data_IF_123380607672
#
_entry.id   IF_123380607672
#
_cell.length_a   1.000
_cell.length_b   1.000
_cell.length_c   1.000
_cell.angle_alpha   90.00
_cell.angle_beta   90.00
_cell.angle_gamma   90.00
#
_symmetry.space_group_name_H-M   'P 1'
#
loop_
_entity.id
_entity.type
_entity.pdbx_description
1 polymer ?
#
# COMPACT_ATOMS: atom_id res chain seq x y z
N UNK A 1 31.57 -24.33 -66.28
CA UNK A 1 32.06 -24.97 -64.35
C UNK A 1 31.35 -23.54 -63.65
N UNK A 2 30.38 -23.91 -63.14
CA UNK A 2 30.05 -22.65 -62.20
C UNK A 2 28.75 -23.76 -61.46
N UNK A 3 29.03 -23.91 -60.25
CA UNK A 3 28.56 -24.71 -59.40
C UNK A 3 27.54 -23.73 -58.58
N UNK A 4 26.32 -23.56 -58.61
CA UNK A 4 24.77 -23.35 -57.44
C UNK A 4 25.04 -23.75 -56.45
N UNK A 5 25.39 -22.79 -55.28
CA UNK A 5 25.29 -23.70 -53.99
C UNK A 5 24.06 -22.75 -53.54
N UNK A 6 22.45 -23.20 -53.45
CA UNK A 6 21.74 -22.76 -52.90
C UNK A 6 21.99 -23.17 -51.43
N UNK A 7 21.99 -22.00 -50.09
CA UNK A 7 21.54 -22.33 -49.03
C UNK A 7 20.58 -22.65 -48.64
N UNK A 8 20.26 -23.72 -48.19
CA UNK A 8 19.24 -24.39 -47.83
C UNK A 8 18.66 -24.20 -46.23
N UNK A 9 17.87 -23.05 -45.69
CA UNK A 9 17.48 -22.72 -44.69
C UNK A 9 16.76 -23.36 -44.22
N UNK A 10 17.40 -24.56 -43.56
CA UNK A 10 16.94 -25.88 -42.34
C UNK A 10 16.37 -25.15 -41.16
N UNK A 11 15.08 -24.36 -41.35
CA UNK A 11 14.25 -24.39 -39.41
C UNK A 11 14.32 -25.72 -39.17
N UNK A 12 15.04 -26.15 -37.70
CA UNK A 12 14.38 -27.11 -36.93
C UNK A 12 12.76 -26.75 -36.76
N UNK A 13 12.10 -28.16 -37.73
CA UNK A 13 10.74 -28.53 -37.33
C UNK A 13 10.87 -29.20 -36.21
N UNK A 14 9.40 -28.69 -35.22
CA UNK A 14 9.72 -29.15 -33.77
C UNK A 14 10.23 -28.34 -32.62
N UNK A 15 9.42 -27.35 -32.39
CA UNK A 15 8.59 -26.91 -31.22
C UNK A 15 7.28 -27.59 -31.04
N UNK A 16 6.56 -28.41 -30.53
CA UNK A 16 5.53 -28.48 -29.71
C UNK A 16 5.43 -27.28 -29.27
N UNK A 17 4.57 -26.49 -29.33
CA UNK A 17 3.99 -24.99 -28.51
C UNK A 17 2.60 -25.79 -27.90
N UNK A 18 3.43 -26.48 -26.60
CA UNK A 18 2.89 -27.23 -25.46
C UNK A 18 3.47 -27.15 -24.50
N UNK A 19 3.50 -26.20 -23.88
CA UNK A 19 3.90 -26.24 -22.53
C UNK A 19 2.81 -25.60 -21.72
N UNK A 20 1.92 -26.45 -21.06
CA UNK A 20 0.31 -25.41 -20.43
C UNK A 20 1.02 -24.53 -19.70
N UNK A 21 0.77 -22.86 -19.73
CA UNK A 21 0.10 -22.21 -19.10
C UNK A 21 -1.21 -21.52 -19.37
N UNK A 22 -1.58 -21.34 -17.77
CA UNK A 22 -3.06 -21.30 -18.08
C UNK A 22 -2.83 -19.51 -18.18
N UNK A 23 -4.11 -19.57 -19.73
CA UNK A 23 -4.02 -18.76 -20.45
C UNK A 23 -4.73 -17.12 -19.70
N UNK A 24 -5.04 -17.11 -18.81
CA UNK A 24 -6.17 -16.51 -17.85
C UNK A 24 -6.03 -16.30 -16.16
N UNK A 25 -5.02 -15.44 -15.81
CA UNK A 25 -5.71 -15.27 -14.46
C UNK A 25 -7.08 -15.92 -13.93
N UNK A 26 -6.75 -16.39 -12.74
CA UNK A 26 -8.05 -17.34 -12.35
C UNK A 26 -9.08 -16.14 -12.52
N UNK A 27 -10.12 -16.62 -13.50
CA UNK A 27 -11.16 -16.46 -14.10
C UNK A 27 -12.24 -17.05 -13.95
N UNK A 28 -12.87 -16.61 -12.63
CA UNK A 28 -13.92 -17.27 -11.90
C UNK A 28 -13.87 -18.66 -11.30
N UNK A 29 -13.96 -18.67 -10.54
CA UNK A 29 -14.15 -20.43 -9.58
C UNK A 29 -14.80 -21.23 -10.07
N UNK A 30 -14.12 -22.45 -10.92
CA UNK A 30 -14.70 -23.20 -10.49
C UNK A 30 -15.15 -24.20 -9.66
N UNK A 31 -15.59 -23.69 -9.00
CA UNK A 31 -15.84 -24.01 -7.13
C UNK A 31 -17.25 -24.44 -7.95
N UNK A 32 -17.72 -25.70 -8.34
CA UNK A 32 -18.57 -26.14 -8.46
C UNK A 32 -19.72 -26.48 -7.40
N UNK A 33 -20.47 -25.29 -7.04
CA UNK A 33 -21.21 -25.07 -6.23
C UNK A 33 -22.46 -25.88 -6.37
N UNK A 34 -22.63 -26.84 -5.42
CA UNK A 34 -23.95 -28.04 -5.13
C UNK A 34 -24.73 -26.71 -4.74
N UNK A 35 -25.72 -26.71 -5.52
CA UNK A 35 -27.11 -26.14 -4.94
C UNK A 35 -27.45 -26.22 -3.72
N UNK A 36 -27.06 -26.87 -3.20
CA UNK A 36 -27.38 -27.22 -1.72
C UNK A 36 -27.15 -26.21 -0.37
N UNK A 37 -27.16 -24.96 -0.69
CA UNK A 37 -26.45 -24.36 0.01
C UNK A 37 -27.29 -23.50 1.40
N UNK A 38 -26.23 -24.08 2.36
CA UNK A 38 -27.38 -23.77 3.87
C UNK A 38 -27.50 -22.45 4.59
N UNK A 39 -28.42 -22.01 4.93
CA UNK A 39 -28.78 -20.60 5.27
C UNK A 39 -27.55 -20.28 6.50
N UNK A 40 -26.90 -19.58 6.42
CA UNK A 40 -26.38 -18.77 7.10
C UNK A 40 -26.42 -17.79 8.25
N UNK A 41 -26.75 -18.28 9.46
CA UNK A 41 -27.35 -17.61 10.70
C UNK A 41 -26.66 -17.26 12.03
N UNK A 42 -26.74 -15.63 11.69
CA UNK A 42 -25.79 -15.26 12.91
C UNK A 42 -26.78 -14.49 13.60
N UNK A 43 -26.47 -14.00 14.87
CA UNK A 43 -27.27 -13.30 15.78
C UNK A 43 -26.11 -11.52 15.69
N UNK A 44 -27.18 -10.52 15.57
CA UNK A 44 -26.45 -9.15 15.60
C UNK A 44 -25.46 -9.27 16.14
N UNK A 45 -24.11 -8.84 15.77
CA UNK A 45 -22.70 -8.46 16.52
C UNK A 45 -22.09 -9.52 16.62
N UNK A 46 -22.72 -10.69 16.48
CA UNK A 46 -22.21 -12.08 16.46
C UNK A 46 -20.97 -12.21 14.80
N UNK A 47 -20.00 -12.92 15.15
CA UNK A 47 -19.48 -13.78 13.82
C UNK A 47 -18.73 -14.64 13.88
N UNK A 48 -18.68 -15.52 12.64
CA UNK A 48 -18.29 -17.06 12.62
C UNK A 48 -17.09 -17.04 11.38
N UNK A 49 -16.33 -18.61 11.57
CA UNK A 49 -14.91 -18.40 10.51
C UNK A 49 -15.92 -19.85 9.92
N UNK A 50 -15.60 -20.04 8.40
CA UNK A 50 -16.60 -20.70 7.34
C UNK A 50 -15.05 -21.48 6.71
N UNK A 51 -14.32 -22.24 7.24
CA UNK A 51 -13.13 -22.89 7.03
C UNK A 51 -13.70 -24.02 5.86
N UNK A 52 -14.40 -24.37 5.45
CA UNK A 52 -15.27 -25.56 4.20
C UNK A 52 -15.38 -24.41 3.04
N UNK A 53 -15.58 -23.26 3.32
CA UNK A 53 -15.82 -22.51 2.10
C UNK A 53 -14.59 -21.89 2.08
N UNK A 54 -13.90 -21.59 2.01
CA UNK A 54 -12.37 -21.20 2.03
C UNK A 54 -11.76 -22.54 1.08
N UNK A 55 -10.96 -21.93 -0.38
CA UNK A 55 -10.10 -23.09 -0.75
C UNK A 55 -8.86 -23.36 -0.42
N UNK A 56 -8.41 -22.29 0.32
CA UNK A 56 -7.02 -23.02 1.18
C UNK A 56 -5.44 -22.10 0.13
N UNK A 57 -6.19 -21.96 -0.89
CA UNK A 57 -4.96 -21.09 -2.26
C UNK A 57 -5.22 -20.16 -2.53
N UNK A 58 -6.73 -19.22 -2.50
CA UNK A 58 -6.83 -17.87 -2.76
C UNK A 58 -7.18 -17.39 -1.82
N UNK A 59 -8.27 -18.32 -1.15
CA UNK A 59 -9.27 -17.99 0.33
C UNK A 59 -8.46 -18.77 1.41
N UNK A 60 -7.91 -17.93 1.97
CA UNK A 60 -7.27 -18.80 3.54
C UNK A 60 -8.09 -19.03 4.78
N UNK A 61 -8.90 -18.46 4.71
CA UNK A 61 -9.59 -17.54 5.42
C UNK A 61 -10.87 -17.10 5.25
N UNK A 62 -11.96 -17.74 5.70
CA UNK A 62 -13.53 -17.02 5.35
C UNK A 62 -14.17 -16.44 6.64
N UNK A 63 -13.86 -15.04 6.55
CA UNK A 63 -14.75 -15.03 8.28
C UNK A 63 -16.22 -14.27 7.58
N UNK A 64 -17.83 -14.50 8.43
CA UNK A 64 -18.35 -13.72 8.30
C UNK A 64 -19.06 -13.02 9.79
N UNK A 65 -19.13 -12.17 9.86
CA UNK A 65 -19.66 -11.09 10.62
C UNK A 65 -20.85 -10.10 10.68
N UNK A 66 -22.04 -10.43 11.53
CA UNK A 66 -23.53 -9.66 11.00
C UNK A 66 -23.08 -8.06 12.38
N UNK A 67 -23.73 -7.23 11.60
CA UNK A 67 -23.53 -5.73 12.20
C UNK A 67 -24.46 -5.75 13.50
N UNK A 68 -23.78 -5.03 14.57
CA UNK A 68 -24.41 -4.57 16.04
C UNK A 68 -25.82 -4.51 15.76
N UNK A 69 -26.02 -3.49 14.82
CA UNK A 69 -27.66 -3.13 14.89
C UNK A 69 -28.32 -4.02 13.81
N UNK A 70 -27.82 -5.14 13.50
CA UNK A 70 -28.64 -6.46 12.90
C UNK A 70 -28.09 -6.16 11.43
N UNK A 71 -28.20 -5.01 10.75
CA UNK A 71 -28.54 -4.72 8.97
C UNK A 71 -27.19 -4.84 8.75
N UNK A 72 -27.28 -6.21 7.99
CA UNK A 72 -26.28 -6.60 6.81
C UNK A 72 -25.77 -7.54 7.30
N UNK A 73 -24.49 -7.95 6.36
CA UNK A 73 -23.42 -9.21 7.29
C UNK A 73 -21.75 -8.37 6.34
N UNK A 74 -20.67 -9.07 6.82
CA UNK A 74 -19.63 -8.55 6.32
C UNK A 74 -18.85 -9.62 5.81
N UNK A 75 -18.53 -10.12 5.04
CA UNK A 75 -17.48 -10.95 4.30
C UNK A 75 -16.31 -10.43 4.43
N UNK A 76 -15.40 -11.35 5.05
CA UNK A 76 -13.90 -10.83 5.10
C UNK A 76 -12.88 -12.32 4.66
N UNK A 77 -12.94 -12.58 3.70
CA UNK A 77 -11.87 -13.57 3.27
C UNK A 77 -10.38 -12.69 3.56
N UNK A 78 -9.62 -13.46 3.76
CA UNK A 78 -8.58 -13.51 4.23
C UNK A 78 -7.41 -14.42 3.23
N UNK A 79 -6.04 -13.91 2.95
CA UNK A 79 -5.02 -14.37 2.50
C UNK A 79 -3.86 -13.91 3.82
N UNK A 80 -2.75 -15.38 3.46
CA UNK A 80 -1.19 -14.60 4.24
C UNK A 80 -0.64 -14.65 2.50
N UNK A 81 0.45 -13.67 2.36
CA UNK A 81 1.70 -13.56 1.37
C UNK A 81 2.61 -13.45 2.24
N UNK A 82 3.81 -14.03 1.44
CA UNK A 82 5.48 -13.76 1.87
C UNK A 82 6.36 -12.77 1.45
N UNK A 83 5.86 -11.71 1.95
CA UNK A 83 6.75 -10.41 1.24
C UNK A 83 7.99 -10.65 1.02
N UNK A 84 8.79 -11.43 1.94
CA UNK A 84 10.02 -11.21 2.06
C UNK A 84 10.24 -12.03 0.45
N UNK A 85 9.88 -13.05 0.43
CA UNK A 85 9.89 -13.84 -0.98
C UNK A 85 9.59 -12.95 -2.14
N UNK A 86 8.59 -12.10 -1.95
CA UNK A 86 7.82 -11.46 -3.31
C UNK A 86 9.27 -10.42 -3.45
N UNK A 87 9.30 -9.13 -2.57
CA UNK A 87 10.56 -8.29 -2.80
C UNK A 87 11.90 -8.79 -2.54
N UNK A 88 12.45 -10.01 -2.57
CA UNK A 88 13.67 -10.39 -3.37
C UNK A 88 13.62 -10.95 -4.08
N UNK A 89 12.15 -11.23 -5.35
CA UNK A 89 12.16 -11.66 -6.58
C UNK A 89 11.65 -10.56 -7.41
N UNK A 90 11.43 -9.30 -6.73
CA UNK A 90 11.72 -8.43 -7.09
C UNK A 90 12.95 -7.65 -7.51
N UNK A 91 13.41 -7.40 -6.01
CA UNK A 91 15.17 -6.46 -6.02
C UNK A 91 15.90 -7.82 -5.19
N UNK A 92 16.41 -8.31 -6.38
CA UNK A 92 17.92 -9.39 -5.25
C UNK A 92 18.69 -9.32 -4.74
N UNK A 93 19.10 -7.59 -4.36
CA UNK A 93 20.06 -6.79 -3.65
C UNK A 93 19.43 -6.81 -2.43
N UNK A 94 17.84 -7.19 -1.84
CA UNK A 94 17.71 -6.85 -0.59
C UNK A 94 17.10 -8.61 -0.47
N UNK A 95 18.06 -8.85 0.79
CA UNK A 95 18.00 -10.21 1.22
C UNK A 95 18.81 -9.97 2.40
N UNK A 96 18.38 -11.15 3.08
CA UNK A 96 18.80 -11.75 4.69
C UNK A 96 18.57 -10.16 5.74
N UNK A 97 19.47 -9.88 6.56
CA UNK A 97 19.57 -8.54 7.37
C UNK A 97 18.66 -7.20 6.85
N UNK A 98 19.63 -6.85 5.46
CA UNK A 98 19.61 -5.88 4.63
C UNK A 98 17.58 -5.83 4.36
N UNK A 99 17.08 -6.93 4.35
CA UNK A 99 15.40 -6.47 3.85
C UNK A 99 15.08 -6.75 4.82
N UNK A 100 15.26 -7.14 6.00
CA UNK A 100 14.16 -7.19 7.39
C UNK A 100 14.34 -5.39 7.83
N UNK A 101 15.67 -5.33 7.65
CA UNK A 101 15.76 -3.10 8.12
C UNK A 101 15.06 -2.45 6.93
N UNK A 102 14.87 -3.16 5.57
CA UNK A 102 14.25 -2.65 4.82
C UNK A 102 12.77 -2.87 4.87
N UNK A 103 12.45 -3.85 5.31
CA UNK A 103 10.67 -3.96 5.67
C UNK A 103 9.96 -3.08 6.87
N UNK A 104 11.53 -3.17 7.98
CA UNK A 104 10.71 -2.58 9.03
C UNK A 104 10.51 -1.13 9.00
N UNK A 105 11.45 -0.74 8.45
CA UNK A 105 11.86 0.89 8.06
C UNK A 105 10.74 1.38 7.24
N UNK A 106 10.22 0.84 6.35
CA UNK A 106 9.05 0.92 5.23
C UNK A 106 7.94 0.53 5.35
N UNK A 107 7.36 -0.08 6.47
CA UNK A 107 6.35 -0.79 6.74
C UNK A 107 5.10 0.04 6.83
N UNK A 108 5.36 1.46 7.20
CA UNK A 108 3.98 2.34 7.20
C UNK A 108 3.27 2.07 5.47
N UNK A 109 4.59 2.60 4.81
CA UNK A 109 4.47 2.12 3.34
C UNK A 109 3.58 1.23 2.61
N UNK A 110 4.13 -0.07 2.99
CA UNK A 110 3.83 -0.97 2.72
C UNK A 110 2.30 -1.59 3.00
N UNK A 111 2.22 -1.04 4.75
CA UNK A 111 0.79 -1.37 4.96
C UNK A 111 -0.43 -0.47 4.31
N UNK A 112 0.12 0.87 4.36
CA UNK A 112 -1.36 1.86 4.04
C UNK A 112 -1.25 1.41 2.20
N UNK A 113 -0.06 1.08 1.48
CA UNK A 113 -0.11 0.29 -0.21
C UNK A 113 -1.07 -0.63 0.16
N UNK A 114 -0.97 -1.80 0.81
CA UNK A 114 -1.57 -2.76 0.70
C UNK A 114 -2.94 -2.61 0.91
N UNK A 115 -3.33 -2.31 2.14
CA UNK A 115 -4.61 -1.40 2.60
C UNK A 115 -5.40 -1.02 1.81
N UNK A 116 -4.97 0.35 1.10
CA UNK A 116 -5.42 1.19 0.22
C UNK A 116 -5.58 0.43 -1.30
N UNK A 117 -4.43 -0.36 -1.64
CA UNK A 117 -4.72 -0.90 -3.31
C UNK A 117 -5.83 -2.38 -2.79
N UNK A 118 -6.46 -2.84 -1.90
CA UNK A 118 -7.05 -4.19 -1.98
C UNK A 118 -8.13 -3.77 -1.00
N UNK A 119 -8.49 -2.58 0.16
CA UNK A 119 -9.59 -2.20 0.38
C UNK A 119 -9.82 -3.16 1.61
N UNK A 120 -7.84 -3.35 2.17
CA UNK A 120 -7.91 -4.45 3.17
C UNK A 120 -7.92 -3.72 4.90
N UNK A 121 -7.63 -4.78 5.28
CA UNK A 121 -6.85 -4.40 7.04
C UNK A 121 -5.59 -5.88 7.06
N UNK A 122 -4.87 -4.71 6.99
CA UNK A 122 -2.92 -5.68 7.01
C UNK A 122 -2.56 -5.61 8.49
N UNK A 123 -2.34 -6.98 8.70
CA UNK A 123 -1.81 -7.37 10.14
C UNK A 123 -0.67 -8.36 9.66
N UNK A 124 0.23 -7.73 10.68
CA UNK A 124 1.82 -8.52 10.81
C UNK A 124 2.81 -8.96 11.83
N UNK A 125 1.36 -9.93 12.47
CA UNK A 125 1.82 -10.23 13.72
C UNK A 125 2.90 -11.23 13.83
N UNK A 126 3.04 -12.06 13.03
CA UNK A 126 3.74 -12.97 12.97
C UNK A 126 5.32 -12.82 11.97
N UNK A 127 5.40 -11.17 11.68
CA UNK A 127 6.73 -11.11 11.12
C UNK A 127 5.99 -10.76 9.30
N UNK A 128 7.32 -10.30 8.34
CA UNK A 128 6.89 -9.71 7.24
C UNK A 128 6.88 -11.28 6.05
N UNK A 129 7.33 -12.19 6.68
CA UNK A 129 7.23 -13.20 6.01
C UNK A 129 5.68 -13.93 5.86
N UNK A 130 4.64 -13.63 6.97
CA UNK A 130 3.57 -14.00 6.63
C UNK A 130 2.75 -12.74 7.48
N UNK A 131 2.78 -11.62 6.19
CA UNK A 131 1.56 -10.96 6.14
C UNK A 131 0.03 -11.35 5.78
N UNK A 132 -0.87 -11.52 6.59
CA UNK A 132 -1.89 -11.63 6.38
C UNK A 132 -3.07 -10.14 5.93
N UNK A 133 -4.04 -10.27 4.89
CA UNK A 133 -4.44 -9.64 4.38
C UNK A 133 -5.89 -9.72 4.35
N UNK A 134 -6.67 -8.68 4.99
CA UNK A 134 -8.08 -9.21 4.89
C UNK A 134 -9.08 -8.31 4.43
N UNK A 135 -9.94 -8.70 3.19
CA UNK A 135 -9.98 -7.93 2.21
C UNK A 135 -11.68 -8.03 2.78
N UNK A 136 -12.13 -6.78 2.89
CA UNK A 136 -13.98 -6.61 3.10
C UNK A 136 -14.86 -6.67 2.34
N UNK A 137 -15.97 -7.12 2.34
CA UNK A 137 -17.28 -6.27 1.43
C UNK A 137 -18.43 -6.93 2.61
N UNK A 138 -19.58 -5.85 2.38
CA UNK A 138 -20.96 -6.00 2.78
C UNK A 138 -21.69 -6.57 1.98
N UNK A 139 -22.48 -7.18 2.31
CA UNK A 139 -23.78 -7.99 1.87
C UNK A 139 -24.97 -7.70 2.23
N UNK A 140 -25.99 -7.32 1.46
CA UNK A 140 -27.35 -6.79 1.80
C UNK A 140 -28.02 -8.04 2.83
N UNK A 141 -28.85 -6.75 3.42
CA UNK A 141 -29.73 -7.57 4.73
C UNK A 141 -30.71 -8.60 3.76
N UNK A 142 -31.02 -9.34 4.67
CA UNK A 142 -31.88 -10.81 4.82
C UNK A 142 -31.36 -12.09 5.12
N UNK A 143 -31.98 -12.59 4.55
CA UNK A 143 -31.46 -14.33 4.59
C UNK A 143 -30.13 -14.53 3.69
N UNK A 144 -29.53 -14.77 4.50
CA UNK A 144 -27.88 -15.52 3.54
C UNK A 144 -27.67 -16.71 3.77
N UNK A 145 -26.70 -17.23 2.46
CA UNK A 145 -26.74 -18.38 1.77
C UNK A 145 -25.20 -18.43 1.82
N UNK A 146 -24.42 -20.17 1.75
CA UNK A 146 -23.53 -20.14 1.50
C UNK A 146 -22.39 -19.69 0.19
N UNK A 147 -23.62 -19.88 -0.21
CA UNK A 147 -23.07 -19.33 -1.85
C UNK A 147 -23.02 -17.80 -1.87
N UNK A 148 -23.81 -16.86 -1.50
CA UNK A 148 -24.13 -15.38 -1.34
C UNK A 148 -22.27 -15.17 -0.48
N UNK A 149 -22.27 -16.00 0.67
CA UNK A 149 -20.66 -16.12 1.26
C UNK A 149 -19.90 -15.84 0.01
N UNK A 150 -19.70 -16.99 -0.57
CA UNK A 150 -18.46 -17.29 -1.35
C UNK A 150 -18.17 -16.63 -2.11
N UNK A 151 -19.16 -16.28 -3.64
CA UNK A 151 -19.89 -14.92 -4.21
C UNK A 151 -19.07 -14.03 -3.78
N UNK A 152 -19.49 -13.11 -2.72
CA UNK A 152 -19.41 -11.81 -2.37
C UNK A 152 -17.66 -12.05 -2.05
N UNK A 153 -17.16 -12.59 -0.99
CA UNK A 153 -15.81 -13.31 -0.75
C UNK A 153 -15.14 -13.04 -2.52
N UNK A 154 -15.16 -13.93 -3.03
CA UNK A 154 -14.49 -14.26 -4.76
C UNK A 154 -14.44 -12.49 -5.76
N UNK A 155 -16.19 -12.26 -5.53
CA UNK A 155 -16.36 -11.41 -6.78
C UNK A 155 -16.23 -9.66 -6.17
N UNK A 156 -16.66 -9.56 -5.26
CA UNK A 156 -16.65 -8.43 -4.48
C UNK A 156 -15.88 -7.81 -3.82
N UNK A 157 -14.87 -8.54 -3.25
CA UNK A 157 -13.77 -8.16 -2.83
C UNK A 157 -12.46 -8.39 -3.30
N UNK A 158 -11.37 -7.72 -3.40
CA UNK A 158 -9.82 -7.71 -4.21
C UNK A 158 -9.08 -8.78 -3.83
N UNK A 159 -9.45 -9.95 -2.79
CA UNK A 159 -9.08 -10.82 -2.30
C UNK A 159 -7.92 -12.13 -3.63
N UNK A 160 -9.01 -12.17 -4.64
CA UNK A 160 -8.69 -12.81 -5.91
C UNK A 160 -7.56 -12.14 -6.88
N UNK A 161 -7.52 -10.49 -6.75
CA UNK A 161 -6.83 -9.53 -7.28
C UNK A 161 -5.52 -10.09 -6.36
N UNK A 162 -5.49 -9.92 -5.10
CA UNK A 162 -3.96 -10.34 -4.13
C UNK A 162 -3.72 -11.36 -4.74
N UNK A 163 -4.35 -12.80 -4.50
CA UNK A 163 -3.72 -13.81 -4.80
C UNK A 163 -3.12 -13.56 -6.13
N UNK A 164 -3.61 -13.09 -7.23
CA UNK A 164 -3.01 -13.04 -8.49
C UNK A 164 -1.67 -12.11 -9.07
N UNK A 165 -1.86 -11.11 -8.27
CA UNK A 165 -0.68 -10.20 -8.22
C UNK A 165 0.60 -10.56 -7.03
N UNK A 166 0.45 -11.72 -6.57
CA UNK A 166 0.67 -12.25 -5.00
C UNK A 166 1.90 -13.44 -5.87
N UNK A 167 1.74 -13.95 -6.74
CA UNK A 167 2.02 -14.97 -7.69
C UNK A 167 2.55 -15.07 -8.90
N UNK A 168 3.86 -14.92 -8.79
CA UNK A 168 4.95 -14.24 -9.73
C UNK A 168 5.18 -15.36 -10.45
N UNK A 169 4.62 -15.19 -11.90
CA UNK A 169 4.84 -15.94 -13.07
C UNK A 169 3.98 -16.78 -14.07
N UNK A 170 2.85 -16.95 -13.28
CA UNK A 170 1.97 -17.66 -13.51
C UNK A 170 0.63 -17.63 -14.56
N UNK A 171 0.03 -16.21 -14.16
CA UNK A 171 -0.57 -15.50 -14.91
C UNK A 171 -0.40 -14.21 -15.51
N UNK A 172 0.59 -13.99 -15.94
CA UNK A 172 1.31 -12.66 -16.66
C UNK A 172 0.92 -11.60 -16.12
N UNK A 173 0.17 -11.60 -14.67
CA UNK A 173 -0.27 -10.75 -13.50
C UNK A 173 0.69 -9.39 -13.40
N UNK A 174 0.68 -8.40 -12.58
CA UNK A 174 1.27 -7.16 -12.42
C UNK A 174 1.99 -7.67 -11.35
N UNK A 175 2.75 -7.60 -10.93
CA UNK A 175 4.15 -8.45 -9.84
C UNK A 175 3.85 -7.39 -8.67
N UNK A 176 3.30 -8.06 -7.37
CA UNK A 176 3.24 -7.38 -6.25
C UNK A 176 4.02 -6.88 -5.85
N UNK A 177 5.63 -7.57 -5.61
CA UNK A 177 6.78 -7.09 -4.97
C UNK A 177 7.18 -6.17 -5.57
N UNK A 178 7.69 -5.78 -6.97
CA UNK A 178 7.89 -4.60 -7.84
C UNK A 178 6.55 -3.58 -7.61
N UNK A 179 5.62 -4.09 -7.37
CA UNK A 179 4.48 -2.44 -6.87
C UNK A 179 5.06 -2.07 -5.76
N UNK A 180 5.55 -2.67 -4.61
CA UNK A 180 5.91 -2.43 -3.16
C UNK A 180 7.15 -1.40 -3.41
N UNK A 181 8.00 -2.04 -4.19
CA UNK A 181 9.81 -1.82 -4.37
C UNK A 181 9.27 0.13 -5.04
N UNK A 182 8.65 -0.06 -6.14
CA UNK A 182 8.19 1.34 -6.64
C UNK A 182 7.76 1.85 -5.51
N UNK A 183 6.12 1.78 -5.10
CA UNK A 183 5.86 2.42 -3.72
C UNK A 183 6.74 3.23 -2.80
N UNK A 184 7.25 2.19 -2.65
CA UNK A 184 8.35 2.50 -2.02
C UNK A 184 9.58 3.91 -1.78
N UNK A 185 9.85 3.19 -3.41
CA UNK A 185 11.08 4.53 -3.86
C UNK A 185 10.00 5.84 -4.46
N UNK A 186 8.87 5.81 -4.52
CA UNK A 186 8.39 7.25 -4.72
C UNK A 186 7.68 7.82 -3.37
N UNK A 187 8.26 7.05 -2.00
CA UNK A 187 7.74 7.54 -0.62
C UNK A 187 9.16 8.02 0.09
N UNK A 188 8.96 9.17 0.85
CA UNK A 188 10.07 9.40 1.81
C UNK A 188 10.03 8.83 2.73
N UNK A 189 10.84 8.20 4.02
CA UNK A 189 9.68 7.50 5.30
C UNK A 189 11.29 7.63 5.91
N UNK A 190 10.39 8.30 7.34
CA UNK A 190 11.46 8.82 8.51
C UNK A 190 12.29 7.99 9.13
N UNK A 191 13.81 7.84 9.27
CA UNK A 191 14.73 7.25 9.58
C UNK A 191 14.23 6.28 10.70
N UNK A 192 14.03 7.49 11.97
CA UNK A 192 13.18 6.59 13.07
C UNK A 192 12.04 7.12 13.24
N UNK A 193 10.79 6.87 12.83
CA UNK A 193 9.52 7.28 13.03
C UNK A 193 8.90 7.46 14.31
N UNK A 194 9.38 6.96 15.21
CA UNK A 194 9.15 6.57 16.80
C UNK A 194 9.83 8.25 17.28
N UNK A 195 10.98 8.20 16.96
CA UNK A 195 11.66 9.18 17.49
C UNK A 195 11.47 10.34 17.16
N UNK A 196 11.72 10.38 15.54
CA UNK A 196 11.20 11.77 14.67
C UNK A 196 10.07 11.93 14.83
N UNK A 197 8.80 11.24 15.25
CA UNK A 197 7.42 12.05 15.75
C UNK A 197 7.04 12.27 17.24
N UNK A 198 7.62 11.78 17.87
CA UNK A 198 7.95 12.08 19.59
C UNK A 198 8.59 13.37 19.56
N UNK A 199 9.72 13.84 19.17
CA UNK A 199 10.75 14.42 18.96
C UNK A 199 9.93 16.41 18.04
N UNK A 200 9.25 15.94 17.04
CA UNK A 200 8.71 16.95 16.31
C UNK A 200 7.56 17.38 16.73
N UNK A 201 6.10 16.46 17.15
CA UNK A 201 5.65 16.54 18.29
C UNK A 201 5.55 17.59 19.21
N UNK A 202 6.83 17.97 19.84
CA UNK A 202 7.15 18.55 20.79
C UNK A 202 7.76 20.18 20.26
N UNK A 203 8.06 20.16 19.58
CA UNK A 203 8.72 21.06 18.87
C UNK A 203 7.90 22.42 18.87
N UNK A 204 8.42 23.50 19.18
CA UNK A 204 7.70 24.95 19.20
C UNK A 204 7.77 25.64 17.51
N UNK A 205 6.51 26.47 17.74
CA UNK A 205 6.50 26.78 16.31
C UNK A 205 7.95 28.04 15.92
N UNK A 206 8.62 28.45 17.15
CA UNK A 206 9.91 29.24 17.32
C UNK A 206 10.94 28.30 17.05
N UNK A 207 10.95 27.67 17.41
CA UNK A 207 11.92 26.34 17.79
C UNK A 207 12.37 25.26 16.24
N UNK A 208 11.45 25.32 15.94
CA UNK A 208 11.24 24.85 14.38
C UNK A 208 11.39 25.70 13.45
N UNK A 209 10.93 27.46 13.59
CA UNK A 209 11.41 28.55 12.47
C UNK A 209 13.02 28.52 12.74
N UNK A 210 13.26 28.29 13.71
CA UNK A 210 14.74 28.77 14.33
C UNK A 210 15.64 27.53 13.58
N UNK A 211 15.59 26.23 13.70
CA UNK A 211 15.94 25.33 12.67
C UNK A 211 16.31 25.19 11.28
N UNK A 212 15.08 25.94 10.72
CA UNK A 212 14.69 26.34 9.28
C UNK A 212 16.03 27.39 8.84
N UNK A 213 15.64 28.09 9.54
CA UNK A 213 16.73 29.44 9.56
C UNK A 213 18.55 28.95 9.46
N UNK A 214 18.66 28.13 10.42
CA UNK A 214 19.73 27.55 10.89
C UNK A 214 20.29 26.44 9.53
N UNK A 215 19.41 25.84 8.91
CA UNK A 215 19.44 25.30 7.59
C UNK A 215 20.01 25.68 6.26
N UNK A 216 19.38 26.90 6.17
CA UNK A 216 19.45 28.12 5.39
C UNK A 216 20.67 28.61 5.11
N UNK A 217 21.25 28.60 6.80
CA UNK A 217 22.84 29.68 6.93
C UNK A 217 23.84 28.43 7.07
N UNK A 218 23.48 27.47 7.40
CA UNK A 218 24.41 26.58 7.65
C UNK A 218 24.24 25.35 6.73
N UNK A 219 25.14 24.93 6.34
CA UNK A 219 25.37 23.39 5.24
C UNK A 219 24.70 22.20 6.20
N UNK A 220 23.96 22.39 6.80
CA UNK A 220 22.74 21.22 7.98
C UNK A 220 21.82 21.47 6.91
N UNK A 221 21.27 19.95 6.90
CA UNK A 221 19.67 20.00 6.42
C UNK A 221 19.27 19.83 7.48
N UNK A 222 18.06 19.71 7.35
CA UNK A 222 16.32 19.94 8.09
C UNK A 222 16.57 18.17 8.53
N UNK A 223 16.01 18.47 9.58
CA UNK A 223 15.92 16.60 10.56
C UNK A 223 14.79 16.46 10.18
N UNK A 224 14.59 15.15 10.34
CA UNK A 224 13.32 14.10 10.82
C UNK A 224 12.21 14.45 11.44
N UNK A 225 12.83 15.36 12.93
CA UNK A 225 11.74 15.64 13.75
C UNK A 225 11.21 17.28 13.07
N UNK A 226 12.13 18.01 12.20
CA UNK A 226 11.93 19.49 11.59
C UNK A 226 10.90 19.11 10.83
N UNK A 227 10.87 17.91 10.45
CA UNK A 227 10.29 17.92 9.36
C UNK A 227 8.40 17.39 9.51
N UNK A 228 8.87 16.50 10.61
CA UNK A 228 7.25 15.71 11.44
C UNK A 228 6.88 17.32 11.54
N UNK A 229 7.03 18.50 12.37
CA UNK A 229 7.08 19.41 12.90
C UNK A 229 6.22 20.60 11.85
N UNK A 230 7.04 20.77 11.02
CA UNK A 230 6.68 21.44 9.38
C UNK A 230 5.16 20.71 8.83
N UNK A 231 5.28 19.32 8.91
CA UNK A 231 4.28 18.38 8.56
C UNK A 231 2.95 18.86 9.56
N UNK A 232 2.95 18.72 10.77
CA UNK A 232 2.28 19.11 11.53
C UNK A 232 1.39 20.41 11.68
N UNK A 233 2.09 21.58 11.59
CA UNK A 233 1.54 22.52 11.40
C UNK A 233 1.05 23.17 10.30
N UNK A 234 1.42 22.56 9.06
CA UNK A 234 0.84 22.97 7.51
C UNK A 234 -0.43 21.55 7.47
N UNK A 235 -0.82 20.61 7.87
CA UNK A 235 -1.28 20.12 8.37
C UNK A 235 -3.16 20.76 9.21
N UNK A 236 -2.40 21.86 9.75
CA UNK A 236 -3.41 22.45 10.88
C UNK A 236 -3.87 23.55 9.97
N UNK A 237 -3.41 24.03 9.01
CA UNK A 237 -4.05 24.75 8.17
C UNK A 237 -5.54 24.03 7.17
N UNK A 238 -6.46 25.02 7.84
CA UNK A 238 -7.41 24.83 7.15
C UNK A 238 -8.00 25.98 6.18
N UNK A 239 -8.47 25.55 5.14
CA UNK A 239 -9.55 26.09 3.69
C UNK A 239 -10.71 26.84 4.33
N UNK A 240 -10.70 28.03 3.50
CA UNK A 240 -12.10 28.22 3.95
C UNK A 240 -13.64 27.78 4.31
N UNK A 241 -13.76 26.58 3.51
CA UNK A 241 -14.54 25.29 4.05
C UNK A 241 -14.28 24.72 5.20
N UNK A 242 -13.07 24.92 6.14
CA UNK A 242 -12.93 24.24 7.21
C UNK A 242 -12.02 22.83 6.77
N UNK A 243 -11.99 22.29 5.76
CA UNK A 243 -11.05 21.04 5.37
C UNK A 243 -9.69 21.53 5.11
N UNK A 244 -8.80 20.72 5.87
CA UNK A 244 -7.57 20.43 5.91
C UNK A 244 -6.65 21.18 4.73
N UNK A 245 -5.76 21.96 4.25
CA UNK A 245 -5.52 22.18 3.19
C UNK A 245 -4.14 21.27 2.50
N UNK A 246 -3.47 20.34 3.17
CA UNK A 246 -2.60 19.77 2.83
C UNK A 246 -2.81 18.55 3.82
N UNK A 247 -3.42 17.29 3.23
CA UNK A 247 -3.29 16.35 4.01
C UNK A 247 -2.00 14.98 3.91
N UNK A 248 -1.56 15.16 2.50
CA UNK A 248 -0.71 14.72 2.13
C UNK A 248 0.59 14.55 2.60
N UNK A 249 0.65 15.97 3.17
CA UNK A 249 1.72 16.26 4.14
C UNK A 249 1.52 16.12 5.28
N UNK A 250 0.32 15.85 5.88
CA UNK A 250 0.26 15.60 7.48
C UNK A 250 0.32 13.96 7.51
N UNK A 251 0.68 13.46 6.36
CA UNK A 251 0.53 12.17 6.51
C UNK A 251 2.00 11.54 7.28
N UNK A 252 3.32 12.57 6.57
CA UNK A 252 4.70 12.43 7.71
C UNK A 252 4.47 12.20 9.26
N UNK A 253 3.48 13.21 9.84
CA UNK A 253 3.25 13.31 11.19
C UNK A 253 2.09 12.22 11.71
N UNK A 254 1.36 11.44 11.07
CA UNK A 254 0.62 10.56 11.66
C UNK A 254 1.29 9.18 11.20
N UNK A 255 1.44 9.14 9.99
CA UNK A 255 1.83 7.61 9.72
C UNK A 255 3.30 7.45 9.84
N UNK A 256 4.20 8.98 9.33
CA UNK A 256 5.87 8.56 9.59
C UNK A 256 6.77 8.39 7.85
N UNK A 257 5.55 8.64 7.05
CA UNK A 257 5.95 8.79 5.53
C UNK A 257 5.25 9.84 5.00
N UNK A 258 6.16 10.31 3.50
CA UNK A 258 5.40 10.99 2.79
C UNK A 258 5.35 10.08 1.33
N UNK A 259 4.26 10.22 0.19
CA UNK A 259 3.81 10.03 -1.14
C UNK A 259 4.72 11.37 -1.51
N UNK A 260 5.78 11.08 -2.71
CA UNK A 260 6.42 12.05 -2.93
C UNK A 260 5.76 13.18 -3.84
N UNK A 261 4.94 12.23 -4.98
CA UNK A 261 4.42 13.17 -5.82
C UNK A 261 3.10 13.87 -5.40
N UNK A 262 2.24 13.17 -4.19
CA UNK A 262 0.92 13.96 -3.83
C UNK A 262 2.00 14.81 -2.79
N UNK A 263 2.62 14.75 -2.14
CA UNK A 263 3.37 16.40 -1.56
C UNK A 263 3.75 17.12 -2.18
N UNK A 264 4.93 17.08 -3.50
CA UNK A 264 5.22 17.99 -4.11
C UNK A 264 4.11 18.58 -4.82
N UNK A 265 2.81 18.11 -4.66
CA UNK A 265 1.71 18.82 -5.78
C UNK A 265 1.20 19.28 -4.85
N UNK A 266 1.11 19.31 -3.64
CA UNK A 266 0.09 20.17 -2.31
C UNK A 266 1.17 21.39 -2.11
N UNK A 267 2.57 21.32 -1.79
CA UNK A 267 3.11 22.15 -1.68
C UNK A 267 3.68 23.33 -3.32
N UNK A 268 3.55 22.37 -3.45
CA UNK A 268 3.76 23.69 -5.42
C UNK A 268 2.47 24.58 -5.48
N UNK A 269 1.40 23.66 -5.09
CA UNK A 269 0.24 24.71 -5.09
C UNK A 269 0.11 25.63 -3.89
N UNK A 270 0.92 25.12 -2.21
CA UNK A 270 0.64 26.18 -1.79
C UNK A 270 1.40 27.42 -1.67
N UNK A 271 2.71 26.92 -2.40
CA UNK A 271 3.86 28.08 -2.56
C UNK A 271 3.32 29.09 -3.64
N UNK A 272 2.32 28.38 -4.65
CA UNK A 272 2.09 29.43 -5.63
C UNK A 272 0.81 30.14 -5.05
N UNK A 273 -0.42 29.53 -4.62
CA UNK A 273 -1.26 30.57 -2.93
C UNK A 273 -0.67 31.77 -2.64
N UNK A 274 0.31 31.17 -1.63
CA UNK A 274 1.15 32.20 -1.12
C UNK A 274 1.86 33.30 -1.82
N UNK A 275 2.45 32.90 -2.80
CA UNK A 275 2.80 33.96 -3.68
C UNK A 275 2.02 34.96 -4.06
N UNK A 276 0.95 34.65 -4.55
CA UNK A 276 -0.36 35.20 -5.14
C UNK A 276 -1.34 36.25 -3.60
N UNK A 277 -0.75 36.34 -3.12
CA UNK A 277 -1.46 36.74 -1.83
C UNK A 277 -1.28 38.07 -1.58
N UNK A 278 -2.21 38.70 -1.17
CA UNK A 278 -1.60 40.83 -0.94
C UNK A 278 -0.63 40.34 -0.34
N UNK A 279 -0.48 39.43 1.24
CA UNK A 279 0.60 39.83 2.11
C UNK A 279 0.90 38.34 1.85
N UNK A 280 2.08 37.58 1.57
CA UNK A 280 2.83 36.75 1.32
C UNK A 280 3.29 35.98 2.82
N UNK A 281 2.83 35.01 3.65
CA UNK A 281 3.00 34.81 4.34
C UNK A 281 5.11 33.84 4.80
N UNK A 282 6.20 34.70 5.02
CA UNK A 282 7.36 34.58 5.01
C UNK A 282 7.88 32.94 5.58
N UNK A 283 6.81 33.12 6.57
CA UNK A 283 7.57 32.07 7.44
C UNK A 283 6.58 30.15 6.94
N UNK A 284 5.51 30.49 5.90
CA UNK A 284 5.07 29.43 5.58
C UNK A 284 5.61 28.94 3.78
N UNK A 285 6.61 30.25 3.22
CA UNK A 285 7.14 30.14 2.12
C UNK A 285 8.51 29.25 2.90
N UNK A 286 8.82 29.29 3.72
CA UNK A 286 10.16 28.81 4.91
C UNK A 286 10.31 27.64 4.64
N UNK A 287 8.74 27.13 5.46
CA UNK A 287 8.20 25.95 5.80
C UNK A 287 8.23 25.04 4.06
N UNK A 288 7.90 25.37 3.36
CA UNK A 288 7.30 24.74 2.30
C UNK A 288 8.97 24.29 1.50
N UNK A 289 9.57 25.35 1.24
CA UNK A 289 10.86 25.37 1.08
C UNK A 289 11.83 24.17 1.58
N UNK A 290 11.73 24.21 3.00
CA UNK A 290 12.77 23.17 4.26
C UNK A 290 12.14 21.71 3.92
N UNK A 291 10.79 21.48 3.33
CA UNK A 291 10.12 20.40 3.27
C UNK A 291 10.52 20.09 1.66
N UNK A 292 9.95 20.29 0.65
CA UNK A 292 10.59 19.94 -0.71
C UNK A 292 12.37 19.85 -0.29
N UNK A 293 13.36 20.67 0.33
CA UNK A 293 15.04 20.10 0.61
C UNK A 293 14.56 18.38 1.45
N UNK A 294 14.35 18.18 2.71
CA UNK A 294 14.43 17.37 3.31
C UNK A 294 13.77 16.11 2.72
N UNK A 295 12.80 15.99 1.80
CA UNK A 295 12.61 15.15 0.65
C UNK A 295 13.32 14.76 -0.51
N UNK A 296 13.71 15.92 -0.90
CA UNK A 296 15.00 15.74 -1.90
C UNK A 296 16.23 15.30 -1.27
N UNK A 297 16.44 14.86 -0.28
CA UNK A 297 17.67 14.39 0.86
C UNK A 297 16.80 13.30 1.22
N UNK A 298 16.11 12.86 0.40
CA UNK A 298 15.50 11.59 0.72
C UNK A 298 14.95 10.86 2.47
N UNK A 299 14.95 12.49 3.36
CA UNK A 299 14.28 11.87 4.86
C UNK A 299 15.85 11.29 5.44
N UNK A 300 16.97 11.51 5.27
CA UNK A 300 18.30 11.06 5.44
C UNK A 300 19.06 11.24 7.13
N UNK A 301 18.46 12.35 7.30
CA UNK A 301 19.22 13.02 8.27
C UNK A 301 18.49 13.26 9.79
N UNK A 302 19.31 12.39 10.99
CA UNK A 302 19.01 12.20 11.52
C UNK A 302 20.19 12.63 12.84
#
# INVERSE_FOLDING_TARGET
>A
MAGMTTSQNRQPKGITNGGQFASDAHAESTLLLDPAHRAVTLAPGDGDTFPELADGEVIETLNVSRSDDGFGYWVSPAKTINLKGLITDADPRLHGQTLDDWLERNSPVIEDFLAERYDADVTTDEGWDEVSVECTAQLPDGPLTEAQVVDAAWNWTKVVQLHNESDHGSFRSVNLGRLIVERVQDATVLTNPYAARSAGLHLSADEMDGMIEESRGSSRPVTDATAVAIARELNRIRTSRGVIAYPAVGRLASRGYLDNTAVDLELSRASAANQQSVSPDRKLAARIEAMQSWMSDGGSHA
#
